data_IF_798281586667
#
_entry.id   IF_798281586667
#
_cell.length_a   1.000
_cell.length_b   1.000
_cell.length_c   1.000
_cell.angle_alpha   90.00
_cell.angle_beta   90.00
_cell.angle_gamma   90.00
#
_symmetry.space_group_name_H-M   'P 1'
#
loop_
_entity.id
_entity.type
_entity.pdbx_description
1 polymer ?
#
# COMPACT_ATOMS: atom_id res chain seq x y z
N UNK A 1 -8.17 -45.85 13.23
CA UNK A 1 -7.06 -44.09 13.13
C UNK A 1 -6.10 -44.14 12.31
N UNK A 2 -5.76 -45.30 11.98
CA UNK A 2 -5.01 -45.29 10.43
C UNK A 2 -5.37 -44.85 9.17
N UNK A 3 -7.24 -45.43 9.21
CA UNK A 3 -7.69 -44.83 7.78
C UNK A 3 -7.95 -43.31 7.62
N UNK A 4 -8.22 -42.19 8.67
CA UNK A 4 -8.25 -41.16 9.02
C UNK A 4 -6.85 -40.26 8.61
N UNK A 5 -5.62 -41.02 9.19
CA UNK A 5 -4.85 -40.20 8.69
C UNK A 5 -4.49 -40.55 7.18
N UNK A 6 -4.38 -41.75 6.51
CA UNK A 6 -4.35 -41.93 5.04
C UNK A 6 -5.24 -40.95 3.97
N UNK A 7 -6.64 -40.79 4.54
CA UNK A 7 -7.27 -40.32 4.06
C UNK A 7 -7.09 -38.73 4.02
N UNK A 8 -6.35 -38.13 5.11
CA UNK A 8 -5.96 -36.29 5.63
C UNK A 8 -4.93 -36.83 4.32
N UNK A 9 -4.12 -37.29 4.00
CA UNK A 9 -2.65 -37.33 3.37
C UNK A 9 -3.05 -37.41 1.86
N UNK A 10 -4.33 -38.28 1.46
CA UNK A 10 -4.77 -38.60 0.10
C UNK A 10 -5.22 -36.99 -0.24
N UNK A 11 -6.20 -36.57 1.06
CA UNK A 11 -6.65 -35.41 0.24
C UNK A 11 -5.91 -34.23 0.46
N UNK A 12 -4.45 -33.54 1.10
CA UNK A 12 -3.57 -33.11 0.97
C UNK A 12 -2.69 -33.07 -0.26
N UNK A 13 -2.33 -34.01 -0.91
CA UNK A 13 -2.34 -34.46 -2.47
C UNK A 13 -2.64 -33.92 -3.52
N UNK A 14 -3.73 -34.51 -3.35
CA UNK A 14 -5.00 -34.16 -4.38
C UNK A 14 -4.79 -32.49 -4.12
N UNK A 15 -5.33 -31.93 -3.20
CA UNK A 15 -5.48 -30.47 -3.28
C UNK A 15 -3.99 -29.50 -3.74
N UNK A 16 -2.26 -30.41 -3.46
CA UNK A 16 -1.90 -29.68 -4.06
C UNK A 16 -1.43 -29.93 -5.56
N UNK A 17 -2.09 -30.91 -5.82
CA UNK A 17 -1.55 -31.47 -6.97
C UNK A 17 -3.07 -31.42 -8.15
N UNK A 18 -4.08 -30.68 -7.70
CA UNK A 18 -5.10 -30.51 -8.23
C UNK A 18 -5.38 -28.75 -8.89
N UNK A 19 -5.23 -28.80 -10.15
CA UNK A 19 -5.38 -27.01 -10.26
C UNK A 19 -7.08 -27.11 -9.70
N UNK A 20 -7.10 -25.90 -9.20
CA UNK A 20 -8.15 -25.15 -8.94
C UNK A 20 -9.05 -25.23 -10.27
N UNK A 21 -10.49 -26.04 -10.26
CA UNK A 21 -11.22 -26.05 -11.18
C UNK A 21 -12.41 -25.00 -11.22
N UNK A 22 -12.40 -23.93 -12.26
CA UNK A 22 -13.54 -22.59 -12.00
C UNK A 22 -14.74 -23.44 -12.36
N UNK A 23 -15.54 -23.82 -11.17
CA UNK A 23 -16.79 -24.66 -11.55
C UNK A 23 -17.71 -23.12 -11.36
N UNK A 24 -19.28 -23.89 -11.49
CA UNK A 24 -20.28 -22.58 -11.71
C UNK A 24 -20.01 -22.00 -10.13
N UNK A 25 -20.21 -22.52 -8.86
CA UNK A 25 -20.32 -22.16 -7.97
C UNK A 25 -19.52 -21.31 -7.65
N UNK A 26 -17.97 -21.27 -7.85
CA UNK A 26 -16.97 -20.72 -8.07
C UNK A 26 -17.04 -19.78 -8.50
N UNK A 27 -17.78 -19.82 -9.64
CA UNK A 27 -17.93 -18.86 -10.85
C UNK A 27 -18.93 -17.52 -10.38
N UNK A 28 -19.90 -17.98 -9.47
CA UNK A 28 -21.31 -17.18 -8.66
C UNK A 28 -20.31 -16.50 -7.45
N UNK A 29 -19.42 -17.15 -6.88
CA UNK A 29 -19.03 -16.68 -5.97
C UNK A 29 -17.98 -15.30 -5.97
N UNK A 30 -17.27 -15.89 -7.04
CA UNK A 30 -16.04 -14.55 -7.31
C UNK A 30 -16.76 -13.31 -7.83
N UNK A 31 -17.61 -13.76 -8.58
CA UNK A 31 -18.71 -12.82 -9.19
C UNK A 31 -19.96 -11.78 -8.02
N UNK A 32 -20.01 -12.60 -7.49
CA UNK A 32 -20.45 -12.04 -6.45
C UNK A 32 -19.84 -10.94 -5.12
N UNK A 33 -18.30 -11.63 -4.92
CA UNK A 33 -17.15 -10.92 -4.36
C UNK A 33 -17.06 -9.33 -5.23
N UNK A 34 -16.95 -9.24 -6.47
CA UNK A 34 -16.62 -8.00 -7.41
C UNK A 34 -17.27 -7.47 -7.49
N UNK A 35 -19.19 -8.13 -6.92
CA UNK A 35 -19.99 -6.94 -7.17
C UNK A 35 -20.17 -6.38 -5.77
N UNK A 36 -20.29 -7.06 -4.50
CA UNK A 36 -19.99 -6.47 -2.98
C UNK A 36 -18.93 -5.24 -3.20
N UNK A 37 -17.67 -5.35 -3.51
CA UNK A 37 -16.53 -4.48 -3.94
C UNK A 37 -17.01 -3.70 -4.31
N UNK A 38 -17.13 -3.93 -5.70
CA UNK A 38 -17.54 -2.72 -6.62
C UNK A 38 -18.41 -1.45 -6.66
N UNK A 39 -19.77 -2.14 -6.05
CA UNK A 39 -21.27 -1.74 -5.88
C UNK A 39 -21.81 -1.13 -4.42
N UNK A 40 -21.03 -1.94 -3.59
CA UNK A 40 -21.14 -1.73 -1.76
C UNK A 40 -19.55 -1.02 -1.14
N UNK A 41 -18.61 -1.71 -0.83
CA UNK A 41 -17.21 -1.43 -0.21
C UNK A 41 -16.38 -0.24 -0.91
N UNK A 42 -16.86 0.26 -2.42
CA UNK A 42 -15.78 1.17 -3.14
C UNK A 42 -16.50 2.29 -2.68
N UNK A 43 -17.95 2.24 -3.17
CA UNK A 43 -18.62 3.43 -2.77
C UNK A 43 -18.44 4.32 -1.29
N UNK A 44 -18.87 3.41 -0.36
CA UNK A 44 -18.83 2.96 0.74
C UNK A 44 -17.59 3.73 1.44
N UNK A 45 -16.29 3.17 1.07
CA UNK A 45 -15.02 3.59 1.37
C UNK A 45 -14.63 5.08 1.09
N UNK A 46 -14.74 5.16 -0.46
CA UNK A 46 -14.52 6.91 -1.25
C UNK A 46 -15.84 7.87 -0.79
N UNK A 47 -17.29 7.74 -0.39
CA UNK A 47 -18.12 8.52 -0.78
C UNK A 47 -18.82 8.74 0.70
N UNK A 48 -18.70 7.94 1.58
CA UNK A 48 -19.12 8.01 3.27
C UNK A 48 -17.89 8.05 4.10
N UNK A 49 -16.49 7.07 4.26
CA UNK A 49 -15.22 6.87 4.74
C UNK A 49 -14.40 8.78 4.24
N UNK A 50 -14.33 8.78 3.09
CA UNK A 50 -13.65 9.32 2.57
C UNK A 50 -14.43 10.66 2.28
N UNK A 51 -13.81 11.62 1.96
CA UNK A 51 -14.66 13.22 1.03
C UNK A 51 -14.10 12.69 -0.53
N UNK A 52 -14.12 11.87 -1.00
CA UNK A 52 -13.93 11.25 -2.39
C UNK A 52 -15.43 11.14 -2.90
N UNK A 53 -15.35 10.78 -4.43
CA UNK A 53 -16.14 10.82 -5.26
C UNK A 53 -15.37 9.47 -5.85
N UNK A 54 -16.56 8.98 -6.15
CA UNK A 54 -16.39 7.46 -7.24
C UNK A 54 -16.33 8.28 -8.82
N UNK A 55 -15.63 7.93 -9.40
CA UNK A 55 -15.37 8.24 -11.15
C UNK A 55 -16.33 6.81 -11.64
N UNK A 56 -15.46 5.73 -11.34
CA UNK A 56 -15.48 4.77 -12.32
C UNK A 56 -15.76 3.32 -10.97
N UNK A 57 -15.98 2.06 -10.65
CA UNK A 57 -16.16 1.27 -10.32
C UNK A 57 -16.69 -0.20 -11.12
N UNK A 58 -16.18 -1.24 -11.31
CA UNK A 58 -16.87 -2.16 -12.18
C UNK A 58 -15.46 -3.20 -11.90
N UNK A 59 -16.42 -4.21 -11.57
CA UNK A 59 -15.58 -5.41 -11.01
C UNK A 59 -14.44 -5.32 -10.10
N UNK A 60 -13.14 -5.22 -10.69
CA UNK A 60 -11.82 -4.94 -10.39
C UNK A 60 -11.24 -3.42 -10.25
N UNK A 61 -11.56 -3.01 -11.42
CA UNK A 61 -11.18 -1.82 -12.16
C UNK A 61 -11.92 -1.06 -11.25
N UNK A 62 -11.00 -0.12 -10.36
CA UNK A 62 -11.72 1.61 -9.64
C UNK A 62 -11.01 2.36 -10.12
N UNK A 63 -11.33 3.84 -10.39
CA UNK A 63 -11.27 5.28 -10.18
C UNK A 63 -11.78 6.51 -9.39
N UNK A 64 -11.13 6.51 -8.37
CA UNK A 64 -11.62 7.53 -7.58
C UNK A 64 -10.92 8.98 -7.28
N UNK A 65 -11.64 9.96 -7.51
CA UNK A 65 -11.27 11.43 -6.85
C UNK A 65 -11.52 11.65 -5.36
N UNK A 66 -10.23 11.86 -4.30
CA UNK A 66 -10.55 12.42 -3.21
C UNK A 66 -9.36 13.23 -2.36
N UNK A 67 -9.97 13.90 -1.86
CA UNK A 67 -8.66 15.07 -1.57
C UNK A 67 -7.46 14.59 -1.05
N UNK A 68 -6.49 14.97 -0.99
CA UNK A 68 -5.07 14.51 -0.78
C UNK A 68 -5.22 13.96 0.93
N UNK A 69 -5.52 14.74 1.81
CA UNK A 69 -5.53 14.21 3.50
C UNK A 69 -6.12 12.77 3.29
N UNK A 70 -6.99 12.51 2.60
CA UNK A 70 -8.11 11.14 2.29
C UNK A 70 -7.06 10.06 2.21
N UNK A 71 -6.30 10.83 1.21
CA UNK A 71 -5.25 9.20 0.46
C UNK A 71 -4.75 8.14 1.32
N UNK A 72 -4.22 7.90 2.59
CA UNK A 72 -3.83 6.97 3.19
C UNK A 72 -4.75 6.07 3.54
N UNK A 73 -6.14 6.92 4.11
CA UNK A 73 -6.84 6.36 4.87
C UNK A 73 -7.65 5.00 3.37
N UNK A 74 -8.22 6.37 2.32
CA UNK A 74 -8.17 5.23 1.82
C UNK A 74 -7.88 4.09 0.74
N UNK A 75 -6.80 4.40 0.65
CA UNK A 75 -5.37 3.08 0.32
C UNK A 75 -5.66 2.29 1.22
N UNK A 76 -5.75 1.78 1.99
CA UNK A 76 -5.68 1.30 3.24
C UNK A 76 -6.72 0.83 3.32
N UNK A 77 -7.85 1.34 3.57
CA UNK A 77 -9.33 0.72 3.84
C UNK A 77 -9.45 -0.12 2.09
N UNK A 78 -9.58 0.29 1.11
CA UNK A 78 -9.58 -0.14 -0.04
C UNK A 78 -8.97 -1.65 -0.57
N UNK A 79 -7.95 -1.69 0.22
CA UNK A 79 -6.86 -2.89 0.27
C UNK A 79 -7.13 -4.13 1.16
N UNK A 80 -7.54 -3.52 2.43
CA UNK A 80 -8.22 -4.52 3.05
C UNK A 80 -9.47 -4.96 3.25
N UNK A 81 -10.58 -4.09 2.30
CA UNK A 81 -11.82 -4.24 1.91
C UNK A 81 -11.51 -5.44 0.14
N UNK A 82 -10.52 -5.33 -0.41
CA UNK A 82 -10.05 -6.31 -1.60
C UNK A 82 -9.78 -7.48 -0.73
N UNK A 83 -9.07 -7.48 0.21
CA UNK A 83 -8.53 -9.31 0.54
C UNK A 83 -9.37 -9.47 1.79
N UNK A 84 -10.56 -8.75 2.68
CA UNK A 84 -10.81 -8.83 3.42
C UNK A 84 -10.28 -9.23 4.71
N UNK A 85 -8.90 -8.22 5.17
CA UNK A 85 -8.12 -8.27 6.15
C UNK A 85 -8.64 -7.52 7.22
N UNK A 86 -8.49 -7.11 8.86
CA UNK A 86 -8.73 -6.44 9.45
C UNK A 86 -9.20 -5.02 8.44
N UNK A 87 -10.09 -4.17 8.89
CA UNK A 87 -10.71 -2.98 9.06
C UNK A 87 -10.44 -2.08 9.53
N UNK A 88 -9.04 -1.10 8.78
CA UNK A 88 -8.75 0.20 9.56
C UNK A 88 -9.24 0.71 10.12
N UNK A 89 -10.32 0.86 10.15
CA UNK A 89 -11.74 1.74 10.80
C UNK A 89 -12.60 0.98 11.88
N UNK A 90 -12.17 0.02 12.02
CA UNK A 90 -12.95 -0.87 12.32
C UNK A 90 -14.81 -1.09 12.46
N UNK A 91 -15.31 -0.46 11.62
CA UNK A 91 -16.30 -0.18 10.86
C UNK A 91 -17.09 -1.50 10.51
N UNK A 92 -15.94 -2.57 10.01
CA UNK A 92 -16.63 -3.96 9.61
C UNK A 92 -15.31 -4.90 10.29
N UNK A 93 -16.72 -5.77 10.59
CA UNK A 93 -15.29 -7.15 10.88
C UNK A 93 -15.24 -8.02 9.99
N UNK A 94 -13.97 -8.48 10.17
CA UNK A 94 -13.29 -9.35 9.14
C UNK A 94 -13.48 -10.92 9.86
N UNK A 95 -14.38 -11.30 9.02
CA UNK A 95 -14.87 -12.98 9.46
C UNK A 95 -14.06 -14.29 7.97
N UNK A 96 -12.71 -13.99 7.80
CA UNK A 96 -11.91 -14.91 6.86
C UNK A 96 -12.78 -15.02 5.70
N UNK A 97 -12.94 -13.74 4.80
CA UNK A 97 -13.66 -14.02 3.48
C UNK A 97 -15.05 -13.07 3.09
N UNK A 98 -15.37 -12.85 4.04
CA UNK A 98 -16.22 -11.91 3.96
C UNK A 98 -15.83 -10.65 5.07
N UNK A 99 -16.21 -9.48 4.86
CA UNK A 99 -16.89 -8.44 5.93
C UNK A 99 -18.52 -7.86 6.27
N UNK A 100 -18.24 -8.25 7.71
CA UNK A 100 -19.71 -7.66 8.32
C UNK A 100 -19.57 -6.53 9.02
N UNK A 101 -20.92 -5.50 8.53
CA UNK A 101 -21.19 -4.41 9.09
C UNK A 101 -20.79 -4.67 10.68
N UNK A 102 -20.32 -3.69 11.75
CA UNK A 102 -20.13 -3.97 12.90
C UNK A 102 -21.72 -3.29 13.48
N UNK A 103 -22.11 -4.29 14.07
CA UNK A 103 -23.36 -3.79 15.18
C UNK A 103 -23.26 -3.04 15.92
N UNK A 104 -22.02 -2.53 16.97
CA UNK A 104 -21.78 -1.66 17.49
C UNK A 104 -22.32 0.29 16.79
N UNK A 105 -21.52 0.17 15.85
CA UNK A 105 -21.59 1.25 14.90
C UNK A 105 -23.09 1.53 14.42
N UNK A 106 -23.51 2.65 14.52
CA UNK A 106 -24.82 2.97 13.64
C UNK A 106 -24.92 2.92 12.22
N UNK A 107 -25.73 2.28 11.38
CA UNK A 107 -25.77 1.47 10.39
C UNK A 107 -25.94 2.72 9.48
N UNK A 108 -25.10 3.23 8.03
CA UNK A 108 -25.28 3.77 7.11
C UNK A 108 -26.15 3.18 6.09
N UNK A 109 -27.42 3.97 5.69
CA UNK A 109 -28.36 3.16 4.32
C UNK A 109 -27.91 1.88 3.52
N UNK A 110 -26.57 2.78 3.02
CA UNK A 110 -26.51 1.64 1.86
C UNK A 110 -25.55 0.47 2.02
N UNK A 111 -25.51 -0.36 3.21
CA UNK A 111 -24.61 -0.99 3.46
C UNK A 111 -25.41 -2.14 3.85
N UNK A 112 -25.51 -3.08 3.11
CA UNK A 112 -26.99 -4.47 3.66
C UNK A 112 -26.16 -4.32 4.84
N UNK A 113 -27.53 -5.53 5.34
CA UNK A 113 -27.28 -6.16 6.49
C UNK A 113 -26.95 -7.28 6.70
N UNK A 114 -26.58 -8.03 5.84
CA UNK A 114 -25.71 -9.61 5.27
C UNK A 114 -24.49 -8.90 5.01
N UNK A 115 -23.23 -9.89 5.40
CA UNK A 115 -22.54 -10.04 5.23
C UNK A 115 -21.57 -9.42 3.54
N UNK A 116 -20.39 -8.86 3.08
CA UNK A 116 -19.98 -8.81 1.62
C UNK A 116 -18.78 -9.26 1.25
N UNK A 117 -18.87 -9.89 0.19
CA UNK A 117 -17.72 -11.07 0.13
C UNK A 117 -16.89 -10.37 -0.07
N UNK A 118 -15.56 -10.90 0.25
CA UNK A 118 -13.99 -10.34 0.13
C UNK A 118 -13.68 -11.20 -1.08
N UNK A 119 -12.42 -10.89 -1.70
CA UNK A 119 -11.78 -11.54 -2.89
C UNK A 119 -11.04 -12.78 -1.94
N UNK A 120 -10.48 -12.62 -0.45
CA UNK A 120 -9.69 -13.79 0.11
C UNK A 120 -8.37 -12.86 0.44
N UNK A 121 -7.60 -13.49 1.49
CA UNK A 121 -6.78 -13.08 2.57
C UNK A 121 -5.44 -12.64 0.86
N UNK A 122 -5.54 -13.52 0.59
CA UNK A 122 -4.12 -13.45 -0.48
C UNK A 122 -4.27 -12.97 -1.57
N UNK A 123 -5.37 -12.21 -1.76
CA UNK A 123 -5.83 -11.53 -2.91
C UNK A 123 -5.06 -9.76 -2.96
N UNK A 124 -4.15 -9.83 -3.85
CA UNK A 124 -3.57 -8.18 -3.66
C UNK A 124 -4.28 -7.72 -4.84
N UNK A 125 -3.62 -6.20 -4.64
CA UNK A 125 -4.04 -4.92 -5.34
C UNK A 125 -3.13 -3.82 -5.87
N UNK A 126 -3.13 -3.59 -6.99
CA UNK A 126 -2.29 -3.00 -7.71
C UNK A 126 -2.68 -1.28 -7.93
N UNK A 127 -2.15 0.08 -7.25
CA UNK A 127 -2.96 1.00 -7.52
C UNK A 127 -1.74 2.08 -8.30
N UNK A 128 -2.67 3.28 -9.22
CA UNK A 128 -1.43 4.46 -9.22
C UNK A 128 -2.71 5.61 -8.93
N UNK A 129 -1.61 6.43 -8.35
CA UNK A 129 -2.39 7.26 -7.83
C UNK A 129 -1.47 8.94 -8.50
N UNK A 130 -2.02 9.93 -9.06
CA UNK A 130 -1.66 11.02 -9.40
C UNK A 130 -2.25 12.14 -8.20
N UNK A 131 -1.70 13.10 -8.33
CA UNK A 131 -1.67 13.92 -7.57
C UNK A 131 -1.21 15.50 -8.24
N UNK A 132 -2.32 16.11 -8.94
CA UNK A 132 -2.05 17.15 -10.01
C UNK A 132 -1.82 18.16 -9.29
N UNK A 133 -1.35 19.67 -9.94
CA UNK A 133 -1.79 20.95 -9.40
C UNK A 133 -2.97 21.01 -10.35
N UNK A 134 -3.60 22.47 -10.00
CA UNK A 134 -5.04 22.20 -10.77
C UNK A 134 -5.19 23.19 -12.27
N UNK A 135 -4.14 23.17 -12.25
CA UNK A 135 -3.47 24.00 -13.70
C UNK A 135 -3.58 22.74 -14.75
N UNK A 136 -3.29 21.80 -14.24
CA UNK A 136 -2.90 20.44 -15.28
C UNK A 136 -3.80 19.74 -16.55
N UNK A 137 -4.33 19.97 -16.94
CA UNK A 137 -5.17 19.24 -18.38
C UNK A 137 -5.11 17.57 -17.98
N UNK A 138 -6.65 17.18 -17.72
CA UNK A 138 -7.13 16.43 -17.39
C UNK A 138 -7.13 15.15 -17.79
N UNK A 139 -6.73 15.40 -19.29
CA UNK A 139 -6.41 14.47 -20.06
C UNK A 139 -4.51 13.86 -19.79
N UNK A 140 -4.03 14.75 -19.13
CA UNK A 140 -2.73 14.35 -19.06
C UNK A 140 -2.69 13.64 -17.42
N UNK A 141 -3.63 14.57 -16.62
CA UNK A 141 -3.65 13.26 -15.53
C UNK A 141 -3.90 12.04 -15.64
N UNK A 142 -5.03 11.42 -16.59
CA UNK A 142 -5.89 10.28 -16.80
C UNK A 142 -4.54 9.66 -17.62
N UNK A 143 -3.77 9.83 -18.73
CA UNK A 143 -2.34 9.40 -18.81
C UNK A 143 -1.65 8.85 -18.16
N UNK A 144 -1.58 9.80 -17.16
CA UNK A 144 0.11 9.65 -16.31
C UNK A 144 -0.93 8.60 -14.59
N UNK A 145 -1.98 8.35 -14.71
CA UNK A 145 -2.89 7.70 -14.22
C UNK A 145 -2.97 6.15 -14.49
N UNK A 146 -3.21 5.99 -15.78
CA UNK A 146 -3.33 4.75 -16.27
C UNK A 146 -1.78 4.13 -16.74
N UNK A 147 -0.42 5.25 -16.83
CA UNK A 147 0.77 4.40 -16.99
C UNK A 147 1.37 4.05 -15.37
N UNK A 148 0.96 4.94 -14.26
CA UNK A 148 1.48 4.68 -13.11
C UNK A 148 0.86 2.95 -12.07
N UNK A 149 -0.73 2.61 -12.63
CA UNK A 149 -0.83 1.69 -12.52
C UNK A 149 -0.42 0.33 -13.39
N UNK A 150 -0.22 0.45 -15.13
CA UNK A 150 -0.10 -0.53 -15.59
C UNK A 150 1.53 -1.03 -16.05
N UNK A 151 1.93 0.40 -15.85
CA UNK A 151 3.37 0.40 -16.23
C UNK A 151 4.48 0.00 -14.86
N UNK A 152 3.78 0.71 -14.06
CA UNK A 152 4.68 1.02 -12.79
C UNK A 152 4.35 -0.36 -11.54
N UNK A 153 2.80 0.17 -11.14
CA UNK A 153 2.11 -0.28 -10.14
C UNK A 153 2.66 -2.16 -10.29
N UNK A 154 1.47 -2.37 -11.40
CA UNK A 154 1.50 -3.58 -11.77
C UNK A 154 2.74 -4.85 -11.96
N UNK A 155 4.18 -3.75 -12.35
CA UNK A 155 5.35 -4.41 -12.85
C UNK A 155 6.59 -4.56 -11.80
N UNK A 156 6.02 -4.05 -10.37
CA UNK A 156 6.86 -4.51 -9.38
C UNK A 156 6.77 -6.09 -9.04
N UNK A 157 7.85 -6.69 -8.64
CA UNK A 157 8.30 -7.81 -8.03
C UNK A 157 8.12 -8.34 -7.14
N UNK A 158 8.01 -9.05 -6.61
CA UNK A 158 8.22 -10.23 -5.52
C UNK A 158 8.94 -10.90 -5.54
N UNK A 159 8.74 -11.89 -4.44
CA UNK A 159 10.17 -12.15 -3.81
C UNK A 159 9.85 -13.56 -2.63
N UNK A 160 10.71 -14.06 -2.30
CA UNK A 160 10.70 -15.33 -0.99
C UNK A 160 11.62 -14.96 0.07
N UNK A 161 11.67 -14.88 1.08
CA UNK A 161 12.46 -14.19 2.75
C UNK A 161 11.84 -15.15 3.40
N UNK A 162 12.85 -15.97 3.71
CA UNK A 162 12.35 -17.39 4.82
C UNK A 162 10.91 -18.16 4.26
N UNK A 163 10.22 -18.15 5.33
CA UNK A 163 9.00 -18.71 5.12
C UNK A 163 8.01 -17.43 4.29
N UNK A 164 8.23 -16.01 4.50
CA UNK A 164 7.42 -15.46 3.86
C UNK A 164 7.45 -14.83 2.31
N UNK A 165 6.58 -15.15 1.68
CA UNK A 165 6.45 -14.75 -0.07
C UNK A 165 5.82 -13.73 0.22
N UNK A 166 6.35 -12.44 -1.08
CA UNK A 166 5.83 -11.04 -1.53
C UNK A 166 5.48 -11.63 -2.57
N UNK A 167 4.31 -11.15 -2.59
CA UNK A 167 3.92 -11.67 -4.41
C UNK A 167 4.02 -10.08 -5.68
N UNK A 168 4.25 -10.87 -6.57
CA UNK A 168 4.75 -10.15 -7.75
C UNK A 168 3.24 -9.22 -7.97
N UNK A 169 3.50 -8.02 -8.66
CA UNK A 169 2.46 -6.91 -8.74
C UNK A 169 2.37 -6.09 -7.04
N UNK A 170 1.27 -6.20 -6.48
CA UNK A 170 0.89 -5.90 -5.10
C UNK A 170 1.44 -4.44 -5.13
N UNK A 171 1.56 -3.45 -6.18
CA UNK A 171 2.48 -2.17 -6.05
C UNK A 171 1.46 -0.68 -6.12
N UNK A 172 2.22 0.33 -5.59
CA UNK A 172 1.58 1.63 -5.44
C UNK A 172 2.57 2.45 -6.35
N UNK A 173 1.90 3.17 -7.05
CA UNK A 173 2.70 3.90 -7.74
C UNK A 173 2.04 5.85 -7.44
N UNK A 174 3.23 6.64 -6.89
CA UNK A 174 2.41 7.39 -7.16
C UNK A 174 3.03 8.82 -7.67
N UNK A 175 2.31 9.45 -8.52
CA UNK A 175 2.58 10.50 -9.01
C UNK A 175 2.74 12.05 -8.95
N UNK A 176 3.53 12.73 -8.40
CA UNK A 176 2.86 14.32 -8.52
C UNK A 176 3.21 14.93 -9.53
N UNK A 177 2.48 15.88 -9.98
CA UNK A 177 2.33 16.68 -11.45
C UNK A 177 2.39 18.17 -10.80
N UNK A 178 3.44 18.47 -10.77
CA UNK A 178 3.50 20.31 -10.22
C UNK A 178 2.98 21.22 -10.89
N UNK A 179 2.72 22.33 -10.53
CA UNK A 179 2.28 23.42 -11.74
C UNK A 179 3.81 23.77 -12.47
N UNK A 180 4.38 23.28 -12.43
CA UNK A 180 5.79 23.63 -12.81
C UNK A 180 5.80 22.83 -14.00
N UNK A 181 4.61 21.49 -14.07
CA UNK A 181 5.30 20.65 -15.24
C UNK A 181 6.19 19.78 -14.28
N UNK A 182 6.83 19.86 -13.40
CA UNK A 182 7.84 19.02 -12.70
C UNK A 182 6.78 17.89 -12.16
N UNK A 183 7.45 16.73 -12.62
CA UNK A 183 6.58 15.42 -11.90
C UNK A 183 7.94 14.88 -10.90
N UNK A 184 7.28 13.90 -9.79
CA UNK A 184 7.73 13.07 -9.10
C UNK A 184 7.38 11.89 -9.11
N UNK A 185 8.29 10.97 -9.50
CA UNK A 185 7.50 9.47 -9.00
C UNK A 185 7.74 8.63 -7.95
N UNK A 186 6.89 7.89 -6.86
CA UNK A 186 7.38 6.85 -5.85
C UNK A 186 6.71 5.54 -6.03
N UNK A 187 7.25 4.62 -5.74
CA UNK A 187 7.07 3.31 -5.95
C UNK A 187 7.22 2.71 -4.79
N UNK A 188 6.12 1.87 -4.47
CA UNK A 188 6.24 1.24 -2.93
C UNK A 188 5.58 0.02 -3.18
N UNK A 189 6.05 -1.06 -2.39
CA UNK A 189 4.81 -2.40 -2.17
C UNK A 189 4.30 -2.15 -1.64
N UNK A 190 2.72 -3.14 -1.72
CA UNK A 190 1.44 -3.05 -0.78
C UNK A 190 2.15 -3.44 0.50
N UNK A 191 2.69 -4.33 0.59
CA UNK A 191 2.85 -4.52 2.34
C UNK A 191 3.62 -3.44 3.17
N UNK A 192 4.37 -2.66 2.58
CA UNK A 192 4.63 -1.09 3.17
C UNK A 192 4.11 -0.39 3.37
N UNK A 193 2.88 -0.55 3.09
CA UNK A 193 1.79 0.60 3.48
C UNK A 193 1.62 0.83 5.15
N UNK A 194 1.23 -0.16 5.74
CA UNK A 194 1.03 -0.42 7.02
C UNK A 194 2.30 0.26 7.70
N UNK A 195 3.09 0.03 7.74
CA UNK A 195 4.33 0.73 8.19
C UNK A 195 4.84 2.09 7.93
N UNK A 196 4.64 2.13 6.26
CA UNK A 196 4.80 3.39 6.24
C UNK A 196 3.85 4.19 6.84
N UNK A 197 2.48 4.29 6.80
CA UNK A 197 1.66 4.78 7.67
C UNK A 197 1.53 4.83 9.38
N UNK A 198 1.51 4.34 9.89
CA UNK A 198 2.51 4.02 11.37
C UNK A 198 3.28 5.20 11.44
N UNK A 199 3.85 5.69 10.57
CA UNK A 199 5.45 6.40 10.47
C UNK A 199 4.58 7.77 10.51
N UNK A 200 3.94 7.95 9.87
CA UNK A 200 2.90 9.03 9.19
C UNK A 200 2.47 9.55 10.39
N UNK A 201 1.68 8.38 10.70
CA UNK A 201 0.61 8.94 12.27
C UNK A 201 1.50 9.25 13.21
N UNK A 202 2.48 8.54 13.32
CA UNK A 202 3.56 8.64 14.94
C UNK A 202 4.04 10.11 14.96
N UNK A 203 4.51 10.34 13.48
CA UNK A 203 4.81 11.77 13.58
C UNK A 203 3.84 12.63 13.27
N UNK A 204 2.86 12.46 13.37
CA UNK A 204 1.52 13.52 13.31
C UNK A 204 1.07 13.94 15.18
N UNK A 205 1.55 12.70 15.90
CA UNK A 205 1.60 13.60 17.27
C UNK A 205 2.47 14.19 18.05
N UNK A 206 3.47 14.64 17.40
CA UNK A 206 4.52 15.62 17.28
C UNK A 206 4.15 17.22 16.61
N UNK A 207 3.08 17.41 16.47
CA UNK A 207 2.77 18.87 16.21
C UNK A 207 3.95 19.59 16.02
N UNK A 208 4.30 19.32 16.80
CA UNK A 208 5.48 20.61 16.94
C UNK A 208 6.81 20.76 16.18
N UNK A 209 7.24 19.37 15.26
CA UNK A 209 8.25 18.89 15.02
C UNK A 209 7.96 18.34 13.67
N UNK A 210 8.74 19.39 12.56
CA UNK A 210 8.43 18.83 11.59
C UNK A 210 9.93 17.96 10.77
N UNK A 211 9.26 16.68 10.16
CA UNK A 211 10.21 15.82 10.24
C UNK A 211 10.25 15.77 8.68
N UNK A 212 10.09 16.66 7.62
CA UNK A 212 9.95 16.70 6.22
C UNK A 212 11.51 16.63 6.58
N UNK A 213 12.74 17.97 6.87
CA UNK A 213 13.93 17.66 6.23
C UNK A 213 14.85 16.06 6.56
N UNK A 214 14.26 15.54 7.71
CA UNK A 214 14.80 14.52 7.56
C UNK A 214 15.09 13.37 6.59
N UNK A 215 13.55 13.50 6.10
CA UNK A 215 13.22 12.54 4.95
C UNK A 215 14.21 13.05 3.65
N UNK A 216 14.28 14.69 3.61
CA UNK A 216 15.09 14.81 2.18
C UNK A 216 16.23 14.71 2.68
N UNK A 217 16.76 14.87 3.80
CA UNK A 217 18.71 14.49 3.87
C UNK A 217 18.81 12.89 3.35
N UNK A 218 17.74 12.04 4.35
CA UNK A 218 17.62 10.37 4.08
C UNK A 218 17.32 10.12 2.70
N UNK A 219 16.48 10.80 1.77
CA UNK A 219 16.83 10.55 0.39
C UNK A 219 17.66 11.00 -0.29
N UNK A 220 18.24 12.33 0.01
CA UNK A 220 19.69 12.21 -0.32
C UNK A 220 20.70 11.21 -0.14
N UNK A 221 21.31 11.05 1.24
CA UNK A 221 22.39 10.12 1.57
C UNK A 221 21.56 8.57 1.01
N UNK A 222 21.06 7.96 1.13
CA UNK A 222 20.77 6.79 0.77
C UNK A 222 21.52 6.23 -0.61
N UNK A 223 21.35 7.19 -1.75
CA UNK A 223 21.49 6.55 -3.28
C UNK A 223 23.23 6.70 -2.75
N UNK A 224 23.69 7.11 -2.09
CA UNK A 224 25.21 7.36 -2.10
C UNK A 224 26.07 6.28 -1.58
N UNK A 225 25.11 6.11 -0.61
CA UNK A 225 26.26 4.42 0.25
C UNK A 225 24.96 2.97 -0.80
N UNK A 226 24.61 3.17 -1.83
CA UNK A 226 24.42 2.46 -2.42
C UNK A 226 25.39 1.20 -2.71
N UNK A 227 26.43 1.61 -2.83
CA UNK A 227 28.04 0.67 -3.73
C UNK A 227 27.97 -0.53 -2.12
N UNK A 228 27.53 -0.15 -1.24
CA UNK A 228 28.20 -0.76 0.20
C UNK A 228 27.28 -2.13 0.24
N UNK A 229 26.75 -2.78 -0.86
CA UNK A 229 26.30 -4.04 -1.09
C UNK A 229 25.75 -5.13 -0.24
N UNK A 230 27.28 -5.17 0.84
CA UNK A 230 26.83 -6.85 1.79
C UNK A 230 25.98 -6.62 2.85
N UNK A 231 26.16 -5.49 3.40
CA UNK A 231 25.91 -5.21 4.98
C UNK A 231 24.19 -4.99 5.33
N UNK A 232 23.55 -6.14 6.15
CA UNK A 232 22.56 -5.96 6.25
C UNK A 232 21.99 -5.18 7.11
N UNK A 233 20.71 -4.34 6.55
CA UNK A 233 20.61 -3.12 7.24
C UNK A 233 21.22 -1.56 7.31
N UNK A 234 21.56 -1.55 6.09
CA UNK A 234 22.28 -0.04 5.44
C UNK A 234 21.49 1.18 5.75
N UNK A 235 20.49 1.27 5.26
CA UNK A 235 19.26 2.21 5.34
C UNK A 235 19.21 2.23 6.77
N UNK A 236 18.68 1.38 7.77
CA UNK A 236 18.97 1.94 9.16
C UNK A 236 20.19 2.46 9.75
N UNK A 237 21.29 1.98 9.14
CA UNK A 237 22.92 2.68 9.75
C UNK A 237 22.62 3.85 9.28
N UNK A 238 22.76 4.07 8.14
CA UNK A 238 22.92 5.50 7.53
C UNK A 238 21.10 6.70 7.90
N UNK A 239 20.03 5.98 8.61
CA UNK A 239 19.30 6.79 8.86
C UNK A 239 19.89 7.19 10.91
N UNK A 240 20.48 6.16 11.53
CA UNK A 240 21.01 6.57 12.80
C UNK A 240 22.12 7.52 12.81
N UNK A 241 22.84 7.63 11.33
CA UNK A 241 24.39 8.40 11.42
C UNK A 241 23.34 9.98 11.35
N UNK A 242 22.04 9.85 10.61
CA UNK A 242 21.13 11.37 10.01
C UNK A 242 20.81 12.04 11.07
N UNK A 243 20.15 10.97 12.10
CA UNK A 243 19.52 11.18 13.43
C UNK A 243 20.66 11.85 14.72
N UNK A 244 21.74 11.13 14.55
CA UNK A 244 22.86 11.82 15.78
C UNK A 244 23.05 13.23 15.16
N UNK A 245 23.22 13.40 13.90
CA UNK A 245 23.90 14.60 13.47
C UNK A 245 22.93 16.29 13.36
N UNK A 246 21.86 15.40 13.81
CA UNK A 246 20.72 16.69 14.24
C UNK A 246 21.05 17.51 15.10
N UNK A 247 20.88 19.02 15.57
CA UNK A 247 20.56 19.52 17.04
C UNK A 247 19.57 19.15 17.22
N UNK A 248 18.36 19.10 17.21
CA UNK A 248 17.01 18.72 17.35
C UNK A 248 16.77 17.10 17.65
N UNK A 249 16.22 17.34 18.55
CA UNK A 249 15.89 15.47 19.12
C UNK A 249 15.20 14.82 18.91
N UNK A 250 14.99 13.70 18.10
CA UNK A 250 13.61 12.95 17.66
C UNK A 250 13.34 12.29 18.18
N UNK A 251 12.03 12.18 18.56
CA UNK A 251 11.19 11.16 19.20
C UNK A 251 11.55 9.62 19.02
N UNK A 252 11.78 9.08 20.18
CA UNK A 252 12.04 7.79 19.95
C UNK A 252 11.41 6.85 19.01
N UNK A 253 9.54 6.98 19.30
CA UNK A 253 8.83 6.31 18.77
C UNK A 253 8.59 6.71 17.33
N UNK A 254 9.14 7.99 16.66
CA UNK A 254 9.40 8.61 15.18
C UNK A 254 10.47 7.69 14.65
N UNK A 255 11.67 7.64 15.77
CA UNK A 255 12.84 6.97 14.81
C UNK A 255 12.72 5.42 14.41
N UNK A 256 11.94 4.64 15.90
CA UNK A 256 11.68 2.95 15.69
C UNK A 256 10.50 3.03 14.75
N UNK A 257 9.67 4.15 14.39
CA UNK A 257 8.75 3.95 13.35
C UNK A 257 9.34 3.95 12.17
N UNK A 258 10.14 4.96 11.88
CA UNK A 258 11.08 5.25 10.38
C UNK A 258 11.95 4.16 10.79
N UNK A 259 12.41 3.73 11.04
CA UNK A 259 13.44 2.13 10.99
C UNK A 259 12.85 0.90 10.89
N UNK A 260 11.51 0.47 11.30
CA UNK A 260 10.68 -0.42 11.01
C UNK A 260 10.61 -0.19 9.65
N UNK A 261 10.22 0.62 9.02
CA UNK A 261 9.63 0.83 7.36
C UNK A 261 10.53 0.70 6.92
N UNK A 262 12.02 1.38 6.91
CA UNK A 262 13.04 1.18 5.93
C UNK A 262 13.53 0.13 5.92
N UNK A 263 13.67 -1.33 7.57
CA UNK A 263 14.09 -2.28 7.23
C UNK A 263 12.74 -3.15 6.39
N UNK A 264 11.78 -3.43 6.23
CA UNK A 264 10.80 -3.80 5.40
C UNK A 264 11.21 -3.59 4.11
N UNK A 265 11.36 -2.36 3.66
CA UNK A 265 11.80 -2.08 2.35
C UNK A 265 12.87 -2.52 1.96
N UNK A 266 13.98 -2.25 2.12
CA UNK A 266 15.43 -3.09 2.22
C UNK A 266 15.31 -4.39 2.42
N UNK A 267 14.63 -5.21 3.26
CA UNK A 267 14.20 -6.62 3.16
C UNK A 267 13.52 -7.11 1.79
N UNK A 268 12.54 -6.36 1.19
CA UNK A 268 12.08 -6.50 -0.03
C UNK A 268 13.10 -6.72 -0.81
N UNK A 269 13.74 -5.02 -1.02
CA UNK A 269 14.99 -4.82 -2.41
C UNK A 269 15.93 -6.21 -2.21
N UNK A 270 16.52 -6.48 -0.88
CA UNK A 270 17.36 -7.45 -1.11
C UNK A 270 16.96 -8.80 -1.97
N UNK A 271 15.68 -8.76 -1.52
CA UNK A 271 15.15 -10.59 -1.94
C UNK A 271 15.07 -10.02 -3.64
N UNK A 272 14.75 -9.23 -4.12
CA UNK A 272 14.66 -8.94 -5.53
C UNK A 272 16.10 -9.21 -6.13
N UNK A 273 16.95 -8.56 -5.37
CA UNK A 273 18.07 -8.51 -6.18
C UNK A 273 18.98 -9.68 -5.91
N UNK A 274 18.38 -10.66 -4.94
CA UNK A 274 18.90 -12.58 -4.53
C UNK A 274 18.42 -13.40 -5.94
N UNK A 275 16.98 -12.73 -6.41
CA UNK A 275 15.68 -13.95 -7.29
C UNK A 275 16.31 -13.33 -8.88
N UNK A 276 16.64 -12.45 -9.03
CA UNK A 276 17.19 -11.56 -10.60
C UNK A 276 18.47 -11.65 -11.03
N UNK A 277 19.17 -12.22 -9.89
CA UNK A 277 21.15 -12.69 -9.74
C UNK A 277 21.91 -11.21 -10.25
N UNK A 278 21.72 -10.63 -9.68
CA UNK A 278 22.38 -8.81 -9.58
C UNK A 278 22.43 -8.25 -10.94
N UNK A 279 21.83 -8.59 -11.87
CA UNK A 279 22.22 -8.07 -13.40
C UNK A 279 21.17 -7.04 -13.97
N UNK A 280 20.08 -6.90 -13.24
CA UNK A 280 18.49 -6.50 -13.71
C UNK A 280 18.12 -5.24 -12.74
N UNK A 281 18.73 -3.99 -13.07
CA UNK A 281 17.88 -2.88 -12.05
C UNK A 281 16.27 -3.08 -12.15
N UNK A 282 16.09 -3.85 -11.26
CA UNK A 282 14.50 -3.95 -10.98
C UNK A 282 13.46 -2.58 -10.57
N UNK A 283 12.32 -2.52 -11.67
CA UNK A 283 11.26 -1.11 -10.99
C UNK A 283 11.11 -1.77 -9.42
N UNK A 284 11.74 0.22 -8.96
CA UNK A 284 11.36 0.43 -7.20
C UNK A 284 12.02 -0.34 -6.17
N UNK A 285 13.32 -1.13 -6.42
CA UNK A 285 14.00 -1.75 -5.73
C UNK A 285 15.38 -0.83 -5.27
N UNK A 286 15.37 -0.12 -5.94
CA UNK A 286 16.92 0.23 -5.78
C UNK A 286 17.10 1.80 -4.85
N UNK A 287 18.22 2.26 -4.16
CA UNK A 287 18.16 3.10 -3.17
C UNK A 287 17.67 4.61 -3.75
N UNK A 288 17.45 4.77 -4.78
CA UNK A 288 16.84 6.00 -5.32
C UNK A 288 15.73 6.32 -5.49
N UNK A 289 14.79 4.74 -5.93
CA UNK A 289 13.62 4.25 -5.48
C UNK A 289 13.29 4.52 -4.12
N UNK A 290 13.68 4.46 -3.46
CA UNK A 290 13.55 4.61 -1.84
C UNK A 290 13.91 6.24 -1.90
N UNK A 291 14.73 6.92 -2.21
CA UNK A 291 14.80 8.39 -1.86
C UNK A 291 13.61 9.03 -2.75
N UNK A 292 13.04 8.56 -3.89
CA UNK A 292 11.67 9.35 -4.22
C UNK A 292 10.58 8.99 -3.21
N UNK A 293 10.42 7.47 -3.02
CA UNK A 293 9.24 7.79 -1.74
C UNK A 293 9.40 8.38 -0.61
N UNK A 294 10.62 8.49 0.18
CA UNK A 294 11.00 9.76 1.38
C UNK A 294 10.87 11.01 0.84
N UNK A 295 10.77 11.28 -0.35
CA UNK A 295 10.43 13.26 -0.85
C UNK A 295 9.12 12.89 -1.05
N UNK A 296 8.32 12.07 -1.70
CA UNK A 296 6.73 12.13 -1.69
C UNK A 296 6.05 11.98 -0.33
N UNK A 297 6.70 11.10 0.56
CA UNK A 297 5.85 11.03 2.02
C UNK A 297 6.02 12.49 3.03
N UNK A 298 7.87 13.31 2.40
CA UNK A 298 7.69 14.64 2.79
C UNK A 298 6.97 15.60 2.38
N UNK A 299 6.65 15.72 0.80
CA UNK A 299 5.80 16.29 0.49
C UNK A 299 4.35 16.19 1.14
N UNK A 300 4.02 14.96 1.32
CA UNK A 300 2.71 14.29 1.89
C UNK A 300 2.13 14.91 3.00
N UNK A 301 3.46 14.84 3.59
CA UNK A 301 3.05 15.42 5.51
C UNK A 301 3.09 17.30 5.75
N UNK A 302 3.97 17.37 4.74
CA UNK A 302 3.84 19.07 4.68
C UNK A 302 2.76 19.96 4.30
N UNK A 303 1.81 18.95 3.02
CA UNK A 303 0.43 19.26 2.76
C UNK A 303 -0.67 19.02 3.46
N UNK A 304 -0.14 18.31 4.58
CA UNK A 304 -1.62 17.75 5.25
C UNK A 304 -1.68 18.99 6.30
N UNK A 305 -0.14 18.98 7.21
CA UNK A 305 -0.20 20.13 7.77
C UNK A 305 -1.06 21.78 7.59
N UNK A 306 -1.26 21.86 6.31
CA UNK A 306 -1.83 23.38 5.70
C UNK A 306 -3.30 23.19 5.27
N UNK A 307 -3.93 21.53 5.08
CA UNK A 307 -4.86 21.95 5.04
C UNK A 307 -6.36 22.05 6.91
N UNK A 308 -5.52 21.26 7.72
CA UNK A 308 -5.86 21.47 8.83
C UNK A 308 -5.87 22.62 9.34
N UNK A 309 -5.42 23.61 8.82
CA UNK A 309 -5.59 24.94 9.36
C UNK A 309 -6.82 25.73 8.85
N UNK A 310 -7.50 25.45 7.63
CA UNK A 310 -8.58 25.69 6.73
C UNK A 310 -9.67 25.33 7.30
N UNK A 311 -10.44 24.47 8.51
CA UNK A 311 -10.93 24.27 8.90
C UNK A 311 -11.32 25.00 10.38
#
# INVERSE_FOLDING_TARGET
DENHIRDKEAWEELLKNTRKRMGPATHVGLNRALLDFSNRLVPYIAEQRCCGRVIYSGGDDVMVALPLADLPKFLRSLRAAWCGSKDPEDEFRSMGGYWQWNEKIPKTADIPSRPLFTMGKEATMSLGVVIAHKSVPLPTVLEKLWSAEKDKAKKLLGGSIGNKTIPNKDGLCFQIIYGSGNTLEALMKGHLLESWWQFIQISQNHEQVDFSPILYRLAEELPRHADVTENDRLFRQVAEVVFQSRNQEVPEDVKNALLTWLDEWEEWAFCIGRSTGNQDKTLGNAPEDMSMVLKFTAFLMSRRQVESNWI
#
